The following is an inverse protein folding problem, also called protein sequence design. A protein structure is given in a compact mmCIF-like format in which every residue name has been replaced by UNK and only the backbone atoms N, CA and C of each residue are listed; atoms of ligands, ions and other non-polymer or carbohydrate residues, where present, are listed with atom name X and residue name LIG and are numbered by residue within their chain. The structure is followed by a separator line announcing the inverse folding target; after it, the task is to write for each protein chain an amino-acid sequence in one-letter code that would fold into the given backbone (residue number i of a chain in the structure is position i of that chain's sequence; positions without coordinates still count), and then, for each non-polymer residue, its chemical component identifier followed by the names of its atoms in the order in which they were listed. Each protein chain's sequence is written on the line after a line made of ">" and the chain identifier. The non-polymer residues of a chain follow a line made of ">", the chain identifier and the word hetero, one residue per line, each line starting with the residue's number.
data_IF_009685260493
#
_entry.id   IF_009685260493
#
_cell.length_a   1.000
_cell.length_b   1.000
_cell.length_c   1.000
_cell.angle_alpha   90.00
_cell.angle_beta   90.00
_cell.angle_gamma   90.00
#
_symmetry.space_group_name_H-M   'P 1'
#
loop_
_entity.id
_entity.type
_entity.pdbx_description
1 polymer ?
#
# COMPACT_ATOMS: atom_id res chain seq x y z
N UNK A 1 -27.54 14.45 -15.56
CA UNK A 1 -27.04 13.75 -14.77
C UNK A 1 -28.11 13.73 -12.94
N UNK A 2 -28.97 12.65 -13.20
CA UNK A 2 -29.42 12.75 -11.71
C UNK A 2 -28.87 11.56 -10.78
N UNK A 3 -28.39 12.15 -9.45
CA UNK A 3 -27.40 11.53 -8.67
C UNK A 3 -28.42 11.21 -7.82
N UNK A 4 -28.60 10.32 -6.82
CA UNK A 4 -29.47 10.46 -5.98
C UNK A 4 -29.50 10.66 -4.58
N UNK A 5 -30.02 11.03 -4.04
CA UNK A 5 -29.49 11.75 -2.96
C UNK A 5 -29.06 10.79 -1.93
N UNK A 6 -28.99 9.93 -1.76
CA UNK A 6 -28.25 8.28 -0.68
C UNK A 6 -27.12 8.70 -1.24
N UNK A 7 -26.99 8.74 -2.75
CA UNK A 7 -25.43 9.00 -3.60
C UNK A 7 -24.74 9.99 -2.55
N UNK A 8 -25.12 10.75 -2.90
CA UNK A 8 -24.84 12.50 -2.35
C UNK A 8 -24.22 12.47 -0.90
N UNK A 9 -25.66 11.92 -0.32
CA UNK A 9 -25.20 11.58 1.60
C UNK A 9 -23.92 11.24 2.25
N UNK A 10 -23.74 9.80 1.14
CA UNK A 10 -22.60 8.89 1.27
C UNK A 10 -21.19 9.68 0.65
N UNK A 11 -21.19 10.63 -0.15
CA UNK A 11 -20.03 11.07 -0.80
C UNK A 11 -19.95 12.28 0.42
N UNK A 12 -20.76 12.85 1.07
CA UNK A 12 -19.99 14.15 2.30
C UNK A 12 -19.99 13.22 3.17
N UNK A 13 -21.08 12.36 3.57
CA UNK A 13 -20.35 11.40 5.30
C UNK A 13 -18.45 11.16 4.87
N UNK A 14 -18.38 10.51 3.67
CA UNK A 14 -17.16 10.14 3.49
C UNK A 14 -16.07 11.25 3.45
N UNK A 15 -16.58 12.57 2.24
CA UNK A 15 -15.71 13.93 2.99
C UNK A 15 -15.83 14.44 3.85
N UNK A 16 -16.65 14.06 4.99
CA UNK A 16 -16.30 14.78 6.52
C UNK A 16 -15.80 13.98 6.96
N UNK A 17 -15.13 12.45 6.75
CA UNK A 17 -14.48 11.44 7.83
C UNK A 17 -13.21 12.07 7.00
N UNK A 18 -12.47 12.06 5.81
CA UNK A 18 -11.57 12.35 5.14
C UNK A 18 -10.93 13.73 5.98
N UNK A 19 -11.81 15.06 5.94
CA UNK A 19 -10.89 15.76 6.54
C UNK A 19 -11.09 15.77 8.27
N UNK A 20 -11.40 14.80 8.77
CA UNK A 20 -11.25 14.19 10.18
C UNK A 20 -9.94 13.63 9.93
N UNK A 21 -9.39 13.42 9.20
CA UNK A 21 -8.34 12.54 9.06
C UNK A 21 -8.03 10.80 8.76
N UNK A 22 -9.72 10.43 8.74
CA UNK A 22 -9.94 8.95 8.08
C UNK A 22 -9.30 8.50 7.00
N UNK A 23 -8.52 8.00 6.80
CA UNK A 23 -8.28 7.47 5.76
C UNK A 23 -9.26 6.31 4.88
N UNK A 24 -9.79 6.63 3.46
CA UNK A 24 -11.10 5.61 3.58
C UNK A 24 -10.70 4.55 2.78
N UNK A 25 -11.13 3.70 2.79
CA UNK A 25 -10.73 2.57 2.04
C UNK A 25 -10.87 2.56 0.52
N UNK A 26 -12.08 3.09 0.43
CA UNK A 26 -12.47 3.11 -0.96
C UNK A 26 -11.67 4.45 -1.85
N UNK A 27 -11.35 4.71 -3.32
CA UNK A 27 -11.01 5.74 -3.82
C UNK A 27 -11.07 7.64 -3.12
N UNK A 28 -10.57 7.81 -2.53
CA UNK A 28 -10.80 8.82 -2.08
C UNK A 28 -11.35 9.96 -2.94
N UNK A 29 -11.97 10.67 -2.20
CA UNK A 29 -12.33 11.82 -3.19
C UNK A 29 -11.83 12.97 -3.25
N UNK A 30 -11.12 13.67 -1.84
CA UNK A 30 -9.77 14.33 -1.91
C UNK A 30 -8.54 14.02 -2.64
N UNK A 31 -8.21 14.94 -3.49
CA UNK A 31 -6.36 14.54 -4.14
C UNK A 31 -5.28 14.49 -3.00
N UNK A 32 -5.49 14.83 -2.08
CA UNK A 32 -4.71 14.59 -0.75
C UNK A 32 -4.58 13.25 -0.23
N UNK A 33 -6.02 12.73 0.05
CA UNK A 33 -6.30 11.41 0.35
C UNK A 33 -5.71 10.49 -0.52
N UNK A 34 -5.85 11.02 -1.70
CA UNK A 34 -5.57 9.76 -2.98
C UNK A 34 -4.09 9.59 -3.10
N UNK A 35 -3.21 10.47 -2.50
CA UNK A 35 -2.14 11.04 -3.23
C UNK A 35 -1.30 10.03 -1.60
N UNK A 36 -1.63 9.98 -0.37
CA UNK A 36 -1.66 9.27 0.38
C UNK A 36 -1.69 7.75 0.42
N UNK A 37 -2.95 7.54 -0.42
CA UNK A 37 -3.53 6.06 -0.78
C UNK A 37 -2.20 5.27 -1.89
N UNK A 38 -1.63 6.10 -2.42
CA UNK A 38 -0.65 6.33 -3.73
C UNK A 38 0.60 5.59 -2.84
N UNK A 39 1.22 6.70 -2.01
CA UNK A 39 2.35 6.55 -1.25
C UNK A 39 2.33 4.93 -0.37
N UNK A 40 1.52 4.70 0.19
CA UNK A 40 1.18 3.49 1.21
C UNK A 40 0.87 2.81 0.31
N UNK A 41 0.55 2.59 -0.77
CA UNK A 41 0.45 1.35 -1.98
C UNK A 41 1.91 0.71 -2.34
N UNK A 42 2.82 2.13 -2.47
CA UNK A 42 4.57 2.46 -2.98
C UNK A 42 5.18 1.83 -2.03
N UNK A 43 4.87 2.03 -0.27
CA UNK A 43 5.52 1.51 0.58
C UNK A 43 5.10 0.22 0.79
N UNK A 44 4.55 -0.23 0.84
CA UNK A 44 3.99 -1.48 1.16
C UNK A 44 4.59 -2.66 -0.44
N UNK A 45 4.38 -2.11 -1.32
CA UNK A 45 5.19 -2.53 -2.34
C UNK A 45 6.97 -2.92 -2.19
N UNK A 46 7.39 -1.52 -1.60
CA UNK A 46 8.83 -1.50 -1.67
C UNK A 46 8.90 -2.32 0.00
N UNK A 47 8.25 -2.50 0.71
CA UNK A 47 8.71 -3.04 1.71
C UNK A 47 8.71 -4.86 1.49
N UNK A 48 7.69 -5.00 1.13
CA UNK A 48 7.55 -6.54 0.11
C UNK A 48 8.51 -6.93 -0.63
N UNK A 49 9.23 -5.70 -1.60
CA UNK A 49 10.70 -6.32 -2.54
C UNK A 49 11.56 -6.28 -1.65
N UNK A 50 11.87 -5.70 -0.77
CA UNK A 50 12.96 -5.67 0.22
C UNK A 50 12.86 -7.07 1.14
N UNK A 51 12.00 -7.66 1.22
CA UNK A 51 11.75 -8.47 2.38
C UNK A 51 12.02 -9.63 1.59
N UNK A 52 12.07 -9.68 0.26
CA UNK A 52 12.27 -10.80 -0.87
C UNK A 52 13.56 -10.71 -1.47
N UNK A 53 14.06 -9.90 -1.22
CA UNK A 53 15.10 -9.74 -1.49
C UNK A 53 16.60 -9.65 -0.55
N UNK A 54 15.93 -9.67 0.68
CA UNK A 54 16.55 -9.71 2.10
C UNK A 54 16.95 -11.22 1.84
N UNK A 55 15.70 -11.89 2.04
CA UNK A 55 15.65 -13.86 1.87
C UNK A 55 16.31 -14.15 0.80
N UNK A 56 16.33 -13.78 -0.25
CA UNK A 56 17.19 -14.00 -1.46
C UNK A 56 19.09 -14.08 -1.38
N UNK A 57 19.55 -12.87 -0.56
CA UNK A 57 20.35 -12.85 -0.72
C UNK A 57 21.01 -13.66 0.78
N UNK A 58 19.87 -13.64 1.72
CA UNK A 58 20.57 -14.81 2.57
C UNK A 58 20.31 -16.29 2.07
N UNK A 59 19.41 -17.04 0.85
CA UNK A 59 19.73 -18.14 0.91
C UNK A 59 21.06 -18.30 -0.18
N UNK A 60 21.31 -17.49 -1.28
CA UNK A 60 22.43 -17.46 -1.77
C UNK A 60 23.66 -17.61 -1.06
N UNK A 61 24.13 -16.16 -0.01
CA UNK A 61 24.60 -16.67 1.31
C UNK A 61 25.38 -18.00 1.29
N UNK A 62 23.94 -18.80 2.13
CA UNK A 62 24.07 -19.91 2.62
C UNK A 62 24.64 -20.59 1.50
N UNK A 63 24.29 -20.91 0.07
CA UNK A 63 24.38 -21.63 -1.53
C UNK A 63 25.69 -21.44 -1.28
N UNK A 64 26.51 -20.33 -1.06
CA UNK A 64 27.83 -20.51 -1.18
C UNK A 64 28.63 -20.76 -0.25
N UNK A 65 28.33 -21.27 0.96
CA UNK A 65 28.82 -21.70 2.19
C UNK A 65 28.98 -22.78 1.98
N UNK A 66 28.06 -23.45 1.49
CA UNK A 66 27.69 -25.08 1.28
C UNK A 66 28.50 -26.01 -0.34
N UNK A 67 29.17 -24.92 -1.23
CA UNK A 67 29.74 -25.34 -1.94
C UNK A 67 30.90 -24.71 -1.38
N UNK A 68 31.20 -24.27 -0.96
CA UNK A 68 33.25 -24.32 -0.28
C UNK A 68 33.43 -25.16 0.76
N UNK A 69 31.88 -25.99 1.52
CA UNK A 69 32.39 -27.21 1.87
C UNK A 69 32.45 -28.34 1.98
N UNK A 70 31.66 -28.41 0.50
CA UNK A 70 31.57 -29.71 -0.47
C UNK A 70 33.18 -29.86 -1.01
N UNK A 71 33.80 -29.15 -1.37
CA UNK A 71 35.12 -29.02 -2.15
C UNK A 71 36.42 -29.10 -1.01
#
# INVERSE_FOLDING_TARGET
>A
MNIGLSTLQRWLRQYRGEVRGDTPIATAITSEQRRIQKLEKQVRQLQSKNDLLKKASAFFAMEMKNDKKSR
#
